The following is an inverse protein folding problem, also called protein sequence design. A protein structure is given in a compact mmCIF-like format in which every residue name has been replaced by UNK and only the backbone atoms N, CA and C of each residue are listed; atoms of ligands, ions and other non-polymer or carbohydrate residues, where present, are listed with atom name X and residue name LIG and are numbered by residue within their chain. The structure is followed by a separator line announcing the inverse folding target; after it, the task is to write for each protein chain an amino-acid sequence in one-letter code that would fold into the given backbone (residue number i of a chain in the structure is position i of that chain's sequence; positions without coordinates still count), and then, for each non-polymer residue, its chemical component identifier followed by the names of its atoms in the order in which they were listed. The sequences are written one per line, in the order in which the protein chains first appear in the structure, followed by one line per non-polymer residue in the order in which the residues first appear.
data_IF_714719771149
#
_entry.id   IF_714719771149
#
_cell.length_a   1.000
_cell.length_b   1.000
_cell.length_c   1.000
_cell.angle_alpha   90.00
_cell.angle_beta   90.00
_cell.angle_gamma   90.00
#
_symmetry.space_group_name_H-M   'P 1'
#
loop_
_entity.id
_entity.type
_entity.pdbx_description
1 polymer ?
#
# COMPACT_ATOMS: atom_id res chain seq x y z
N UNK A 1 -1.05 16.96 5.51
CA UNK A 1 -2.08 15.41 4.99
C UNK A 1 -3.41 15.81 4.60
N UNK A 2 -4.44 15.61 3.79
CA UNK A 2 -5.64 16.10 3.42
C UNK A 2 -6.21 15.24 2.88
N UNK A 3 -7.67 14.92 3.50
CA UNK A 3 -8.96 13.87 3.35
C UNK A 3 -9.58 13.72 2.23
N UNK A 4 -9.55 12.93 0.79
CA UNK A 4 -10.54 13.36 0.00
C UNK A 4 -11.62 12.56 0.70
N UNK A 5 -12.96 13.04 0.71
CA UNK A 5 -13.87 12.24 0.85
C UNK A 5 -15.13 11.92 -0.18
N UNK A 6 -16.02 11.44 0.23
CA UNK A 6 -17.56 11.02 -0.69
C UNK A 6 -18.22 11.80 -0.56
N UNK A 7 -18.68 12.64 0.99
CA UNK A 7 -19.45 13.80 1.04
C UNK A 7 -18.63 14.65 1.44
N UNK A 8 -19.05 16.18 1.58
CA UNK A 8 -18.56 17.66 1.93
C UNK A 8 -18.77 17.67 3.68
N UNK A 9 -18.19 17.01 4.44
CA UNK A 9 -18.69 16.88 5.38
C UNK A 9 -17.41 16.18 6.37
N UNK A 10 -16.51 16.45 7.36
CA UNK A 10 -15.73 15.63 8.49
C UNK A 10 -16.07 13.96 8.70
N UNK A 11 -17.13 13.63 8.59
CA UNK A 11 -17.80 12.56 8.74
C UNK A 11 -17.64 11.41 7.23
N UNK A 12 -17.59 12.44 6.54
CA UNK A 12 -18.11 11.85 5.18
C UNK A 12 -16.78 10.70 4.97
N UNK A 13 -16.95 9.34 4.17
CA UNK A 13 -16.22 8.18 3.95
C UNK A 13 -15.12 8.70 3.65
N UNK A 14 -13.81 8.35 3.44
CA UNK A 14 -12.36 8.62 3.35
C UNK A 14 -12.40 7.87 1.89
N UNK A 15 -12.11 8.50 1.03
CA UNK A 15 -11.56 8.13 -0.20
C UNK A 15 -10.11 8.01 -0.87
N UNK A 16 -9.49 9.22 -0.19
CA UNK A 16 -7.98 9.08 -0.60
C UNK A 16 -7.52 9.36 0.95
N UNK A 17 -6.22 9.97 1.08
CA UNK A 17 -5.02 10.96 1.98
C UNK A 17 -4.46 11.49 0.78
N UNK A 18 -4.12 12.06 0.54
CA UNK A 18 -3.13 13.09 -0.30
C UNK A 18 -2.25 13.74 0.90
N UNK A 19 -0.93 14.57 0.43
CA UNK A 19 0.29 14.86 0.83
C UNK A 19 0.28 16.63 0.25
N UNK A 20 0.91 17.69 1.37
CA UNK A 20 1.20 18.88 1.15
C UNK A 20 1.51 18.53 -0.50
N UNK A 21 1.15 19.73 -1.30
CA UNK A 21 1.71 19.86 -2.67
C UNK A 21 1.42 19.32 -3.72
N UNK A 22 -0.21 17.84 -3.68
CA UNK A 22 -0.50 17.63 -4.60
C UNK A 22 -1.50 18.54 -5.24
N UNK A 23 -1.55 18.79 -6.61
CA UNK A 23 -2.32 19.64 -7.50
C UNK A 23 -3.91 18.79 -7.47
N UNK A 24 -4.95 19.65 -7.21
CA UNK A 24 -6.29 19.18 -7.42
C UNK A 24 -6.88 20.38 -8.16
N UNK A 25 -8.02 19.91 -8.96
CA UNK A 25 -9.02 20.53 -10.01
C UNK A 25 -10.24 20.50 -9.16
N UNK A 26 -10.30 22.35 -8.65
CA UNK A 26 -11.52 22.73 -8.25
C UNK A 26 -12.32 22.56 -8.83
N UNK A 27 -13.75 21.80 -8.74
CA UNK A 27 -15.06 21.70 -9.83
C UNK A 27 -15.75 22.88 -9.37
N UNK A 28 -16.19 22.80 -7.95
CA UNK A 28 -17.44 23.86 -7.59
C UNK A 28 -17.04 24.29 -6.30
N UNK A 29 -17.50 25.12 -5.77
CA UNK A 29 -17.43 25.74 -4.24
C UNK A 29 -18.80 24.92 -3.43
N UNK A 30 -18.61 23.30 -2.48
CA UNK A 30 -20.19 23.16 -2.38
C UNK A 30 -20.52 23.69 -1.31
N UNK A 31 -19.74 24.35 -0.22
CA UNK A 31 -20.40 24.69 0.92
C UNK A 31 -19.41 25.67 1.71
N UNK A 32 -19.27 26.49 2.65
CA UNK A 32 -18.48 27.08 3.57
C UNK A 32 -17.21 26.61 3.56
N UNK A 33 -17.31 25.38 3.88
CA UNK A 33 -16.44 24.24 4.66
C UNK A 33 -15.03 23.83 3.34
N UNK A 34 -16.34 23.02 2.42
CA UNK A 34 -16.02 22.01 1.91
C UNK A 34 -16.03 22.92 0.16
N UNK A 35 -14.85 22.12 -0.52
CA UNK A 35 -14.89 22.06 -2.68
C UNK A 35 -15.25 20.68 -2.79
N UNK A 36 -15.57 20.99 -3.72
CA UNK A 36 -16.25 19.57 -4.67
C UNK A 36 -14.72 19.61 -5.58
N UNK A 37 -13.67 18.43 -5.52
CA UNK A 37 -12.30 18.53 -6.44
C UNK A 37 -12.15 17.20 -6.81
N UNK A 38 -11.24 17.32 -8.24
CA UNK A 38 -10.88 15.93 -8.40
C UNK A 38 -9.32 15.96 -8.60
N UNK A 39 -8.46 14.92 -8.50
CA UNK A 39 -7.00 15.07 -8.44
C UNK A 39 -7.17 12.69 -8.67
N UNK A 40 -6.16 12.72 -9.80
CA UNK A 40 -5.88 11.90 -9.99
C UNK A 40 -6.99 10.95 -10.92
N UNK A 41 -8.27 11.74 -11.43
CA UNK A 41 -9.39 10.82 -11.76
C UNK A 41 -10.33 10.75 -10.94
N UNK A 42 -9.92 10.91 -9.60
CA UNK A 42 -11.15 10.89 -8.50
C UNK A 42 -11.33 12.37 -8.02
N UNK A 43 -13.10 11.65 -8.21
CA UNK A 43 -13.93 13.06 -7.31
C UNK A 43 -14.42 12.90 -6.39
N UNK A 44 -14.27 14.15 -5.32
CA UNK A 44 -14.55 13.77 -4.03
C UNK A 44 -14.65 15.10 -3.50
N UNK A 45 -14.55 15.58 -1.99
CA UNK A 45 -14.85 16.68 -1.51
C UNK A 45 -12.82 16.86 -0.55
N UNK A 46 -12.65 17.81 -0.39
CA UNK A 46 -11.74 18.60 0.07
C UNK A 46 -12.03 19.43 1.43
N UNK A 47 -11.28 20.11 2.49
CA UNK A 47 -11.54 20.98 3.17
C UNK A 47 -11.22 22.37 2.42
N UNK A 48 -11.98 23.59 2.27
CA UNK A 48 -11.61 24.42 1.41
C UNK A 48 -10.23 25.46 2.08
N UNK A 49 -10.16 25.24 3.18
CA UNK A 49 -8.91 26.13 4.08
C UNK A 49 -8.03 25.52 4.10
N UNK A 50 -7.60 24.31 3.47
CA UNK A 50 -6.09 23.53 3.07
C UNK A 50 -5.84 23.72 1.83
N UNK A 51 -7.02 24.08 0.90
CA UNK A 51 -6.70 24.28 -0.36
C UNK A 51 -5.95 25.81 -0.86
N UNK A 52 -5.02 26.01 -1.93
CA UNK A 52 -4.23 27.31 -2.14
C UNK A 52 -4.55 27.47 -3.47
N UNK A 53 -4.74 28.76 -4.11
CA UNK A 53 -4.56 28.90 -5.66
C UNK A 53 -3.32 28.50 -6.01
N UNK A 54 -2.70 27.99 -7.25
CA UNK A 54 -1.54 27.79 -7.68
C UNK A 54 -1.07 29.20 -8.01
N UNK A 55 -1.71 30.13 -7.91
CA UNK A 55 -0.60 31.43 -8.45
C UNK A 55 -0.49 31.88 -6.94
N UNK A 56 -0.70 31.58 -5.80
CA UNK A 56 -0.44 31.73 -4.37
C UNK A 56 0.61 31.27 -3.97
N UNK A 57 1.28 29.98 -4.17
CA UNK A 57 1.70 29.17 -4.17
C UNK A 57 3.43 29.89 -4.17
N UNK A 58 3.79 30.29 -5.13
CA UNK A 58 5.18 30.55 -4.89
C UNK A 58 5.56 31.98 -3.66
N UNK A 59 4.80 32.95 -4.12
CA UNK A 59 4.45 33.68 -2.59
C UNK A 59 4.40 33.88 -1.59
N UNK A 60 3.67 32.61 -1.46
CA UNK A 60 3.74 32.13 0.20
C UNK A 60 4.68 30.89 0.81
N UNK A 61 5.56 30.04 0.00
CA UNK A 61 6.34 29.14 0.04
C UNK A 61 7.58 29.41 -0.76
N UNK A 62 8.22 30.16 -1.80
CA UNK A 62 8.62 30.48 -2.78
C UNK A 62 8.95 29.87 -3.84
N UNK A 63 9.65 29.91 -4.72
CA UNK A 63 9.60 29.25 -5.94
C UNK A 63 10.36 27.87 -6.19
N UNK A 64 11.01 27.51 -5.27
CA UNK A 64 12.32 26.56 -5.00
C UNK A 64 10.92 25.19 -3.93
N UNK A 65 10.12 26.32 -3.56
CA UNK A 65 9.73 24.97 -2.05
C UNK A 65 9.31 23.72 -2.62
N UNK A 66 9.81 23.05 -3.43
CA UNK A 66 9.53 21.63 -3.52
C UNK A 66 7.81 21.15 -3.32
N UNK A 67 7.09 22.34 -3.33
CA UNK A 67 5.69 21.94 -3.31
C UNK A 67 5.24 21.46 -5.15
N UNK A 68 4.69 19.84 -4.87
CA UNK A 68 4.30 19.18 -5.54
C UNK A 68 4.82 18.00 -6.31
N UNK A 69 6.10 18.42 -5.18
CA UNK A 69 7.47 16.86 -4.62
C UNK A 69 6.97 15.60 -4.13
N UNK A 70 5.28 15.93 -3.45
CA UNK A 70 4.82 14.88 -2.65
C UNK A 70 5.76 14.54 -1.39
N UNK A 71 5.80 13.37 -1.42
CA UNK A 71 6.75 12.19 -0.01
C UNK A 71 7.74 11.47 -1.21
N UNK A 72 9.07 11.80 -0.84
CA UNK A 72 9.83 11.00 -1.42
C UNK A 72 9.90 9.38 -0.86
N UNK A 73 9.99 8.78 -1.92
CA UNK A 73 9.27 7.32 -2.15
C UNK A 73 10.37 6.39 -2.78
N UNK A 74 10.56 5.32 -3.18
CA UNK A 74 11.10 4.09 -4.32
C UNK A 74 10.18 3.42 -4.04
N UNK A 75 10.85 2.73 -5.50
CA UNK A 75 10.36 1.17 -6.24
C UNK A 75 11.06 0.40 -5.48
N UNK A 76 10.19 -0.74 -4.71
CA UNK A 76 11.06 -1.54 -3.84
C UNK A 76 10.17 -2.89 -4.38
N UNK A 77 10.93 -4.00 -4.79
CA UNK A 77 10.21 -5.12 -5.25
C UNK A 77 11.08 -6.04 -4.56
N UNK A 78 11.87 -5.78 -3.42
CA UNK A 78 12.63 -7.34 -3.14
C UNK A 78 11.70 -8.04 -2.60
N UNK A 79 11.68 -9.12 -2.70
CA UNK A 79 10.78 -10.17 -2.70
C UNK A 79 9.88 -10.78 -3.53
N UNK A 80 9.60 -9.73 -4.10
CA UNK A 80 8.15 -9.45 -5.62
C UNK A 80 8.94 -10.68 -6.58
N UNK A 81 8.29 -11.43 -7.51
CA UNK A 81 8.29 -11.51 -8.62
C UNK A 81 8.58 -11.21 -9.71
N UNK A 82 8.26 -10.02 -9.60
CA UNK A 82 8.53 -9.26 -10.55
C UNK A 82 9.66 -8.25 -10.62
N UNK A 83 10.39 -7.40 -11.99
CA UNK A 83 11.35 -6.88 -11.69
C UNK A 83 11.55 -5.01 -11.92
N UNK A 84 9.89 -5.08 -12.23
CA UNK A 84 9.45 -3.47 -13.02
C UNK A 84 7.80 -3.77 -12.25
N UNK A 85 7.70 -2.48 -12.28
CA UNK A 85 5.99 -2.36 -12.31
C UNK A 85 5.28 -1.20 -13.25
N UNK A 86 3.91 -1.29 -13.71
CA UNK A 86 3.42 -0.68 -14.53
C UNK A 86 2.84 0.65 -13.90
N UNK A 87 3.05 1.79 -14.17
CA UNK A 87 2.53 3.09 -13.73
C UNK A 87 1.14 3.28 -14.25
N UNK A 88 0.10 2.94 -13.69
CA UNK A 88 -1.03 3.02 -14.10
C UNK A 88 -1.93 4.33 -14.23
N UNK A 89 -2.49 4.82 -15.01
CA UNK A 89 -3.54 6.11 -15.53
C UNK A 89 -4.45 5.61 -14.58
N UNK A 90 -5.24 4.86 -13.49
CA UNK A 90 -6.23 4.53 -12.55
C UNK A 90 -5.41 3.10 -11.52
N UNK A 91 -6.46 3.23 -10.72
CA UNK A 91 -6.67 2.57 -9.27
C UNK A 91 -6.77 1.11 -10.35
N UNK A 92 -6.93 0.85 -11.30
CA UNK A 92 -7.49 -0.72 -12.00
C UNK A 92 -6.00 -0.90 -12.60
N UNK A 93 -5.12 -2.37 -12.44
CA UNK A 93 -4.61 -3.40 -12.76
C UNK A 93 -4.43 -3.22 -14.13
N UNK A 94 -6.02 -3.38 -14.68
CA UNK A 94 -6.26 -3.30 -16.29
C UNK A 94 -6.07 -2.06 -17.01
N UNK A 95 -6.03 -1.00 -16.22
CA UNK A 95 -5.86 0.14 -16.70
C UNK A 95 -4.36 0.61 -17.76
N UNK A 96 -4.45 1.14 -18.52
CA UNK A 96 -3.05 1.99 -19.53
C UNK A 96 -1.66 1.97 -18.78
N UNK A 97 -1.42 1.47 -19.25
CA UNK A 97 0.27 1.45 -18.37
C UNK A 97 0.65 2.99 -19.01
N UNK A 98 1.05 3.52 -18.08
CA UNK A 98 1.69 5.07 -18.70
C UNK A 98 3.51 5.18 -18.56
N UNK A 99 3.56 4.26 -17.61
CA UNK A 99 5.09 3.78 -18.33
C UNK A 99 5.50 2.57 -17.21
N UNK A 100 6.35 2.05 -17.56
CA UNK A 100 7.19 1.00 -16.09
C UNK A 100 7.93 1.21 -15.61
N UNK A 101 8.20 0.94 -14.02
CA UNK A 101 9.22 1.64 -13.07
C UNK A 101 9.99 0.24 -12.54
N UNK A 102 11.05 0.42 -12.94
CA UNK A 102 12.27 -0.42 -12.54
C UNK A 102 12.26 -0.37 -10.47
N UNK A 103 13.21 -1.27 -10.39
CA UNK A 103 13.22 -1.43 -8.56
C UNK A 103 14.54 -0.11 -8.59
N UNK A 104 14.38 0.57 -7.43
CA UNK A 104 15.30 1.72 -6.84
C UNK A 104 14.74 2.86 -8.01
N UNK A 105 13.59 2.93 -8.54
CA UNK A 105 13.14 4.24 -9.67
C UNK A 105 12.54 5.30 -8.19
N UNK A 106 13.25 6.58 -8.17
CA UNK A 106 12.58 7.52 -7.41
C UNK A 106 11.20 8.04 -7.69
N UNK A 107 10.22 8.07 -6.71
CA UNK A 107 9.33 8.61 -6.76
C UNK A 107 9.03 9.41 -6.07
N UNK A 108 7.58 10.61 -6.30
CA UNK A 108 7.07 11.48 -5.15
C UNK A 108 5.53 10.80 -5.01
N UNK A 109 5.51 10.26 -3.08
CA UNK A 109 4.26 9.79 -2.92
C UNK A 109 3.45 11.15 -3.27
N UNK A 110 2.26 11.34 -3.89
CA UNK A 110 1.01 12.45 -3.48
C UNK A 110 -0.32 11.88 -2.92
N UNK A 111 -0.53 10.44 -2.74
CA UNK A 111 -1.73 10.29 -2.31
C UNK A 111 -1.57 8.74 -1.96
N UNK A 112 -2.69 8.50 -1.04
CA UNK A 112 -2.76 7.09 -0.85
C UNK A 112 -4.58 6.96 -1.13
N UNK A 113 -4.69 5.31 -1.55
CA UNK A 113 -6.27 5.44 -2.62
C UNK A 113 -6.34 3.94 -2.20
N UNK A 114 -6.83 3.47 -0.74
CA UNK A 114 -6.96 2.08 -0.35
C UNK A 114 -6.00 1.33 -0.84
N UNK A 115 -5.57 0.71 -1.89
CA UNK A 115 -4.34 -0.21 -1.89
C UNK A 115 -3.54 0.20 -2.97
N UNK A 116 -3.48 1.35 -3.48
CA UNK A 116 -2.86 2.08 -5.02
C UNK A 116 -2.15 3.39 -3.60
N UNK A 117 -1.01 3.65 -4.29
CA UNK A 117 -0.32 4.94 -4.57
C UNK A 117 -0.31 6.13 -5.29
N UNK A 118 -1.08 6.94 -5.71
CA UNK A 118 -0.50 7.92 -6.13
C UNK A 118 0.50 8.88 -6.40
N UNK A 119 0.98 8.70 -7.39
CA UNK A 119 2.46 8.89 -7.55
C UNK A 119 3.23 9.94 -8.84
N UNK A 120 4.24 10.62 -8.68
CA UNK A 120 5.01 11.05 -10.04
C UNK A 120 6.45 10.07 -10.26
N UNK A 121 6.50 10.19 -11.28
CA UNK A 121 7.30 9.27 -11.69
C UNK A 121 8.54 10.12 -12.74
N UNK A 122 9.72 10.06 -12.45
CA UNK A 122 10.52 10.46 -14.14
C UNK A 122 10.59 9.47 -14.75
N UNK A 123 10.05 10.27 -15.85
CA UNK A 123 10.18 8.94 -17.49
C UNK A 123 10.80 9.54 -18.52
N UNK A 124 10.97 8.71 -19.32
CA UNK A 124 11.96 9.03 -20.47
C UNK A 124 11.47 10.21 -21.37
N UNK A 125 9.97 10.17 -20.98
CA UNK A 125 9.15 10.87 -21.89
C UNK A 125 8.81 12.36 -20.52
N UNK A 126 9.38 12.18 -19.55
CA UNK A 126 9.44 13.48 -18.45
C UNK A 126 8.66 12.90 -17.45
N UNK A 127 8.17 13.84 -16.65
CA UNK A 127 6.92 13.32 -15.10
C UNK A 127 6.01 13.17 -15.80
N UNK A 128 5.16 12.43 -15.39
CA UNK A 128 4.39 11.33 -15.48
C UNK A 128 3.39 10.80 -13.93
N UNK A 129 2.28 11.08 -14.18
CA UNK A 129 1.64 10.96 -12.68
C UNK A 129 0.79 9.60 -13.40
N UNK A 130 0.08 9.25 -11.82
CA UNK A 130 -0.30 7.62 -12.00
C UNK A 130 -0.21 6.83 -10.93
N UNK A 131 -0.92 5.77 -10.99
CA UNK A 131 -1.15 5.07 -9.81
C UNK A 131 -0.28 3.26 -9.66
N UNK A 132 0.39 3.27 -8.74
CA UNK A 132 1.14 2.08 -8.17
C UNK A 132 0.42 1.25 -7.29
N UNK A 133 0.13 -0.24 -6.99
CA UNK A 133 -0.12 -0.51 -5.94
C UNK A 133 0.85 -0.26 -4.66
N UNK A 134 0.42 0.12 -3.56
CA UNK A 134 1.24 0.68 -2.30
C UNK A 134 2.03 -0.01 -1.60
N UNK A 135 2.27 -1.56 -1.99
CA UNK A 135 3.09 -2.54 -1.95
C UNK A 135 4.35 -2.39 -2.57
N UNK A 136 4.35 -1.75 -3.44
CA UNK A 136 5.61 -1.85 -4.61
C UNK A 136 6.31 -0.30 -3.91
N UNK A 137 6.44 0.28 -2.93
CA UNK A 137 7.25 1.04 -2.10
C UNK A 137 7.85 1.04 -1.27
N UNK A 138 9.03 1.27 -1.09
CA UNK A 138 9.48 1.90 0.07
C UNK A 138 9.20 2.79 0.91
N UNK A 139 9.39 2.64 2.24
CA UNK A 139 9.61 3.98 3.02
C UNK A 139 8.62 5.10 3.29
N UNK A 140 6.92 3.58 3.11
CA UNK A 140 5.63 4.70 3.52
C UNK A 140 5.07 3.98 4.94
N UNK A 141 6.49 4.09 5.18
CA UNK A 141 7.11 4.02 6.69
C UNK A 141 5.86 3.48 7.70
N UNK A 142 4.88 4.32 7.95
CA UNK A 142 3.90 3.97 8.97
C UNK A 142 3.13 3.09 8.55
N UNK A 143 2.98 2.17 7.64
CA UNK A 143 2.10 1.74 6.98
C UNK A 143 2.64 0.39 7.14
N UNK A 144 3.96 -0.02 7.15
CA UNK A 144 4.76 -1.12 7.45
C UNK A 144 4.04 -1.84 8.71
N UNK A 145 3.52 -3.23 9.32
CA UNK A 145 3.28 -3.65 10.30
C UNK A 145 3.61 -5.28 10.52
N UNK A 146 4.07 -5.59 11.18
CA UNK A 146 4.03 -7.16 11.23
C UNK A 146 3.09 -8.01 11.77
N UNK A 147 3.08 -9.23 11.36
CA UNK A 147 1.72 -9.76 11.94
C UNK A 147 2.37 -9.95 13.12
N UNK A 148 1.36 -9.76 14.49
CA UNK A 148 1.57 -10.68 16.11
C UNK A 148 0.65 -11.80 16.34
N UNK A 149 1.03 -12.90 16.74
CA UNK A 149 0.11 -13.66 16.90
C UNK A 149 -0.10 -14.12 18.51
N UNK A 150 -1.10 -13.81 19.15
CA UNK A 150 -1.16 -13.54 20.50
C UNK A 150 -0.90 -14.85 20.74
N UNK A 151 0.21 -15.38 21.91
CA UNK A 151 0.73 -15.76 23.18
C UNK A 151 1.14 -17.27 23.04
N UNK A 152 1.67 -17.31 21.20
CA UNK A 152 2.12 -18.86 21.11
C UNK A 152 2.66 -18.63 19.95
N UNK A 153 4.00 -19.19 19.91
CA UNK A 153 4.64 -19.03 18.13
C UNK A 153 4.03 -20.01 17.10
N UNK A 154 3.28 -21.00 17.71
CA UNK A 154 2.58 -21.74 16.39
C UNK A 154 0.93 -21.06 16.35
N UNK A 155 0.47 -20.47 16.83
CA UNK A 155 -0.52 -19.55 16.22
C UNK A 155 -0.21 -18.93 14.90
N UNK A 156 -1.58 -19.37 13.95
CA UNK A 156 -1.31 -18.20 12.99
C UNK A 156 -2.49 -17.50 12.68
N UNK A 157 -2.40 -16.26 12.14
CA UNK A 157 -3.05 -15.10 12.51
C UNK A 157 -4.35 -15.42 10.84
N UNK A 158 -5.45 -15.38 10.71
CA UNK A 158 -6.26 -14.97 10.05
C UNK A 158 -6.45 -14.42 8.97
N UNK A 159 -6.34 -14.19 8.04
CA UNK A 159 -6.25 -13.05 6.81
C UNK A 159 -8.63 -13.03 6.65
N UNK A 160 -8.55 -12.43 6.93
CA UNK A 160 -10.55 -12.32 6.38
C UNK A 160 -10.68 -11.81 5.11
N UNK A 161 -12.07 -12.04 4.27
CA UNK A 161 -12.27 -11.09 3.28
C UNK A 161 -13.49 -10.13 3.63
N UNK A 162 -13.79 -9.64 4.92
CA UNK A 162 -14.69 -8.64 5.71
C UNK A 162 -14.14 -8.96 7.17
N UNK A 163 -14.31 -7.38 7.72
CA UNK A 163 -13.80 -7.12 9.11
C UNK A 163 -14.88 -8.21 9.92
N UNK A 164 -14.42 -9.46 9.78
CA UNK A 164 -15.61 -10.51 11.26
C UNK A 164 -14.76 -11.46 11.22
N UNK A 165 -15.54 -11.54 11.92
CA UNK A 165 -14.55 -13.85 12.40
C UNK A 165 -15.72 -14.49 11.49
N UNK A 166 -16.97 -14.37 11.09
CA UNK A 166 -17.71 -15.39 10.50
C UNK A 166 -17.27 -15.08 8.82
N UNK A 167 -16.49 -14.19 8.42
CA UNK A 167 -15.59 -13.81 7.00
C UNK A 167 -15.41 -14.74 6.58
N UNK A 168 -15.13 -14.79 5.29
CA UNK A 168 -14.60 -16.18 4.71
C UNK A 168 -13.05 -16.41 4.75
N UNK A 169 -12.02 -17.01 5.36
CA UNK A 169 -10.62 -17.22 5.46
C UNK A 169 -9.77 -16.91 4.08
N UNK A 170 -8.78 -16.07 3.87
CA UNK A 170 -8.59 -15.69 2.57
C UNK A 170 -7.02 -16.71 2.77
N UNK A 171 -6.58 -16.64 3.98
CA UNK A 171 -5.18 -16.74 4.37
C UNK A 171 -4.40 -17.19 5.63
N UNK A 172 -3.45 -17.83 5.81
CA UNK A 172 -3.31 -18.00 7.24
C UNK A 172 -1.59 -17.38 7.24
N UNK A 173 -1.45 -16.33 7.97
CA UNK A 173 -0.72 -15.60 8.53
C UNK A 173 1.03 -15.92 9.30
N UNK A 174 1.76 -16.48 9.03
CA UNK A 174 2.64 -16.83 10.42
C UNK A 174 3.19 -15.69 11.22
N UNK A 175 3.83 -15.81 12.75
CA UNK A 175 4.08 -14.55 12.79
C UNK A 175 5.25 -13.99 12.57
N UNK A 176 4.93 -12.40 12.58
CA UNK A 176 6.51 -11.77 12.08
C UNK A 176 6.34 -11.36 10.52
N UNK A 177 5.10 -12.13 10.25
CA UNK A 177 4.71 -11.83 8.37
C UNK A 177 5.13 -10.22 8.17
N UNK A 178 5.13 -9.77 7.37
CA UNK A 178 5.90 -8.04 7.13
C UNK A 178 4.37 -8.09 6.34
N UNK A 179 3.68 -6.95 6.40
CA UNK A 179 2.54 -6.40 5.78
C UNK A 179 2.22 -5.07 5.89
N UNK A 180 1.57 -4.65 4.66
CA UNK A 180 0.90 -3.00 4.55
C UNK A 180 -0.41 -2.92 5.56
N UNK A 181 -0.51 -2.30 6.42
CA UNK A 181 -1.79 -1.87 6.48
C UNK A 181 -1.90 -0.67 6.00
N UNK A 182 -3.00 -0.79 5.78
CA UNK A 182 -3.88 0.46 4.58
C UNK A 182 -4.28 1.40 5.34
N UNK A 183 -4.01 2.66 5.20
CA UNK A 183 -4.04 3.78 5.85
C UNK A 183 -5.59 4.31 5.80
N UNK A 184 -6.64 5.05 6.52
CA UNK A 184 -7.52 4.94 7.18
C UNK A 184 -8.49 3.61 7.12
N UNK A 185 -8.38 2.47 6.37
CA UNK A 185 -8.41 1.84 6.94
C UNK A 185 -8.97 0.46 8.26
N UNK A 186 -9.79 1.17 8.99
CA UNK A 186 -9.84 0.12 10.24
C UNK A 186 -11.82 0.48 10.46
N UNK A 187 -12.23 -0.49 11.05
CA UNK A 187 -13.13 -0.81 11.26
C UNK A 187 -13.39 -1.42 12.64
N UNK A 188 -13.88 -0.64 13.51
CA UNK A 188 -13.63 -1.18 14.81
C UNK A 188 -12.64 -1.62 15.55
N UNK A 189 -12.47 -3.35 15.64
CA UNK A 189 -11.05 -3.87 16.23
C UNK A 189 -10.57 -4.11 14.93
N UNK A 190 -10.93 -4.31 13.62
CA UNK A 190 -10.51 -4.54 12.64
C UNK A 190 -9.13 -4.21 11.72
N UNK A 191 -8.31 -3.92 10.68
CA UNK A 191 -7.47 -3.34 10.29
C UNK A 191 -7.28 -4.39 8.80
N UNK A 192 -7.65 -3.31 7.99
CA UNK A 192 -7.05 -3.62 6.70
C UNK A 192 -5.51 -3.44 5.97
N UNK A 193 -5.19 -4.97 5.77
CA UNK A 193 -3.77 -4.75 5.54
C UNK A 193 -3.68 -6.03 4.12
N UNK A 194 -2.76 -5.57 3.53
CA UNK A 194 -1.94 -6.27 2.16
C UNK A 194 -0.84 -6.86 2.60
N UNK A 195 -0.99 -8.24 1.77
CA UNK A 195 0.20 -9.71 2.19
C UNK A 195 0.08 -10.06 0.90
N UNK A 196 1.68 -9.76 0.07
CA UNK A 196 1.98 -10.48 -0.72
C UNK A 196 1.01 -10.11 -2.54
N UNK A 197 0.22 -9.03 -2.15
CA UNK A 197 -0.55 -8.74 -3.09
C UNK A 197 -2.05 -9.12 -3.21
N UNK A 198 -2.39 -10.09 -1.60
CA UNK A 198 -3.46 -9.99 -1.49
C UNK A 198 -3.69 -8.98 -0.52
N UNK A 199 -5.32 -8.35 -0.26
CA UNK A 199 -5.67 -7.42 0.65
C UNK A 199 -6.87 -8.20 1.13
N UNK A 200 -6.93 -7.96 2.86
CA UNK A 200 -7.62 -8.60 3.47
C UNK A 200 -8.17 -7.67 5.14
N UNK A 201 -8.86 -8.35 6.10
CA UNK A 201 -8.76 -8.00 7.12
C UNK A 201 -8.39 -9.15 8.29
N UNK A 202 -7.36 -7.88 9.61
CA UNK A 202 -6.85 -8.86 10.25
C UNK A 202 -7.51 -8.13 11.40
N UNK A 203 -7.23 -8.55 12.93
CA UNK A 203 -7.42 -7.62 14.19
C UNK A 203 -6.38 -7.01 14.05
N UNK A 204 -6.89 -5.67 14.67
CA UNK A 204 -5.75 -4.68 15.24
C UNK A 204 -4.96 -4.85 16.08
N UNK A 205 -5.08 -5.76 17.22
CA UNK A 205 -4.23 -6.72 18.24
C UNK A 205 -3.45 -7.18 17.89
N UNK A 206 -3.38 -7.92 16.62
CA UNK A 206 -2.77 -8.70 15.66
C UNK A 206 -1.62 -8.43 14.77
N UNK A 207 -1.38 -6.90 14.96
CA UNK A 207 -0.26 -6.33 14.38
C UNK A 207 0.64 -5.37 15.14
N UNK A 208 1.59 -5.35 14.37
CA UNK A 208 2.53 -4.18 15.58
C UNK A 208 3.10 -3.47 14.50
N UNK A 209 3.68 -2.63 14.72
CA UNK A 209 4.38 -1.23 13.89
C UNK A 209 5.74 -1.74 13.74
N UNK A 210 6.18 -2.13 13.18
CA UNK A 210 7.58 -2.51 12.17
C UNK A 210 8.60 -1.42 13.30
N UNK A 211 8.58 -0.35 13.29
CA UNK A 211 9.23 0.99 13.58
C UNK A 211 9.38 0.80 15.19
N UNK A 212 7.95 0.26 16.00
CA UNK A 212 8.01 0.45 17.66
C UNK A 212 8.79 -1.00 17.41
N UNK A 213 9.15 -2.05 16.94
CA UNK A 213 9.75 -3.37 17.70
C UNK A 213 10.82 -3.36 16.94
N UNK A 214 11.36 -2.23 16.38
CA UNK A 214 13.12 -2.65 16.40
C UNK A 214 14.04 -2.64 17.80
N UNK A 215 13.59 -2.14 18.35
CA UNK A 215 14.10 -1.71 19.75
C UNK A 215 13.93 -3.33 20.68
N UNK A 216 12.91 -3.61 20.49
CA UNK A 216 12.58 -4.84 21.40
C UNK A 216 12.54 -6.03 20.79
N UNK A 217 12.70 -6.45 19.50
CA UNK A 217 12.56 -7.64 18.88
C UNK A 217 14.06 -8.07 18.46
N UNK A 218 15.32 -7.09 19.02
CA UNK A 218 16.29 -8.00 19.25
C UNK A 218 16.83 -8.72 20.07
N UNK A 219 15.33 -8.93 20.98
CA UNK A 219 15.73 -10.19 22.38
C UNK A 219 14.65 -11.32 22.64
N UNK A 220 13.62 -11.23 21.43
CA UNK A 220 12.65 -11.96 21.44
C UNK A 220 11.94 -12.94 20.80
N UNK A 221 12.36 -12.68 19.48
CA UNK A 221 12.12 -13.44 18.55
C UNK A 221 12.74 -13.60 16.92
N UNK A 222 13.87 -14.29 16.32
CA UNK A 222 14.41 -14.12 14.80
C UNK A 222 13.09 -13.59 13.88
N UNK A 223 13.42 -12.81 13.67
CA UNK A 223 12.77 -12.29 12.37
C UNK A 223 12.64 -13.34 11.37
N UNK A 224 11.45 -13.69 11.04
CA UNK A 224 11.44 -14.82 9.88
C UNK A 224 10.20 -14.81 8.75
N UNK A 225 10.67 -14.60 7.26
CA UNK A 225 9.86 -15.28 6.43
C UNK A 225 10.46 -16.46 7.02
N UNK A 226 9.78 -17.93 7.04
CA UNK A 226 9.93 -19.26 7.41
C UNK A 226 10.87 -19.42 6.27
N UNK A 227 11.73 -19.14 6.51
CA UNK A 227 12.90 -19.65 5.09
C UNK A 227 13.15 -21.04 5.34
N UNK A 228 12.56 -21.57 3.99
CA UNK A 228 12.41 -23.18 4.28
C UNK A 228 13.18 -23.63 2.66
N UNK A 229 13.84 -25.02 2.84
CA UNK A 229 14.54 -25.44 1.80
C UNK A 229 13.49 -26.77 1.46
N UNK A 230 13.80 -26.32 -0.19
CA UNK A 230 12.83 -27.64 -0.81
C UNK A 230 13.42 -29.25 -0.51
N UNK A 231 12.75 -30.22 0.04
CA UNK A 231 13.12 -31.32 0.02
C UNK A 231 13.36 -32.42 -0.99
N UNK A 232 13.10 -32.33 -2.37
CA UNK A 232 13.13 -32.49 -3.32
C UNK A 232 12.76 -31.38 -4.19
N UNK A 233 13.24 -31.64 -5.88
CA UNK A 233 12.30 -30.33 -6.95
C UNK A 233 10.94 -30.90 -6.74
N UNK A 234 10.47 -29.10 -6.72
CA UNK A 234 8.82 -29.40 -6.03
C UNK A 234 8.50 -28.37 -7.50
N UNK A 235 6.92 -28.08 -7.62
CA UNK A 235 6.23 -27.49 -8.68
C UNK A 235 6.03 -25.74 -8.12
N UNK A 236 5.91 -25.08 -8.53
CA UNK A 236 5.62 -23.53 -7.92
C UNK A 236 4.15 -23.31 -8.95
N UNK A 237 3.35 -23.11 -8.24
CA UNK A 237 1.93 -22.93 -9.15
C UNK A 237 1.50 -21.20 -9.18
N UNK A 238 1.04 -20.75 -9.96
CA UNK A 238 0.07 -19.55 -10.09
C UNK A 238 -1.19 -19.42 -8.87
N UNK A 239 -1.85 -20.90 -8.34
CA UNK A 239 -2.79 -20.37 -7.56
C UNK A 239 -2.67 -21.77 -6.87
N UNK A 240 -3.33 -21.68 -5.99
CA UNK A 240 -3.51 -23.05 -5.13
C UNK A 240 -4.40 -24.21 -5.83
N UNK A 241 -4.16 -24.72 -6.94
CA UNK A 241 -5.11 -25.76 -8.04
C UNK A 241 -3.53 -26.27 -8.66
N UNK A 242 -3.41 -28.38 -8.35
CA UNK A 242 -2.52 -28.95 -9.16
C UNK A 242 -2.86 -28.64 -10.27
N UNK A 243 -3.81 -27.97 -10.83
CA UNK A 243 -4.65 -28.09 -12.70
C UNK A 243 -3.86 -26.43 -13.04
N UNK A 244 -3.78 -25.63 -12.10
CA UNK A 244 -3.38 -24.06 -12.60
C UNK A 244 -1.61 -24.07 -12.82
N UNK A 245 -1.75 -23.23 -13.93
CA UNK A 245 -0.61 -22.93 -14.83
C UNK A 245 0.58 -22.97 -13.80
N UNK A 246 1.96 -24.06 -13.95
CA UNK A 246 2.91 -23.86 -13.58
C UNK A 246 3.94 -23.07 -13.90
N UNK A 247 4.72 -22.48 -12.35
CA UNK A 247 5.44 -21.37 -12.55
C UNK A 247 7.22 -21.87 -12.88
N UNK A 248 7.28 -21.96 -12.18
CA UNK A 248 8.65 -22.77 -12.64
C UNK A 248 8.80 -24.41 -11.75
N UNK A 249 9.67 -25.24 -11.64
CA UNK A 249 10.00 -26.13 -10.84
C UNK A 249 11.13 -25.84 -9.94
N UNK A 250 11.32 -25.96 -8.68
CA UNK A 250 11.92 -25.37 -7.48
C UNK A 250 13.34 -26.78 -6.98
N UNK A 251 14.33 -26.60 -7.79
CA UNK A 251 15.30 -27.69 -7.20
C UNK A 251 15.68 -28.23 -5.67
N UNK A 252 15.43 -29.69 -6.05
CA UNK A 252 15.85 -29.85 -3.97
C UNK A 252 17.41 -28.99 -3.99
N UNK A 253 17.13 -28.56 -2.49
CA UNK A 253 17.73 -27.52 -1.51
C UNK A 253 17.55 -26.16 -2.16
N UNK A 254 16.94 -25.58 -3.00
CA UNK A 254 16.55 -24.16 -3.26
C UNK A 254 15.83 -23.95 -1.90
N UNK A 255 16.42 -22.37 -1.59
CA UNK A 255 15.72 -21.59 -0.81
C UNK A 255 14.60 -21.08 -0.76
N UNK A 256 13.54 -21.50 0.00
CA UNK A 256 12.38 -20.62 -0.45
C UNK A 256 11.41 -19.78 0.78
N UNK A 257 10.67 -18.85 0.72
CA UNK A 257 10.32 -17.80 1.48
C UNK A 257 8.97 -18.25 1.76
N UNK A 258 8.58 -18.92 3.40
CA UNK A 258 7.34 -19.27 3.11
C UNK A 258 6.05 -17.77 3.76
N UNK A 259 5.62 -17.27 3.25
CA UNK A 259 4.93 -15.91 3.41
C UNK A 259 3.27 -16.39 3.75
N UNK A 260 2.59 -17.09 3.56
CA UNK A 260 1.25 -17.74 3.69
C UNK A 260 1.32 -19.24 4.09
N UNK A 261 0.29 -19.94 4.72
CA UNK A 261 0.09 -21.01 4.37
C UNK A 261 -2.04 -21.16 4.12
N UNK A 262 -2.13 -21.90 3.46
CA UNK A 262 -3.78 -21.78 3.23
C UNK A 262 -4.18 -22.53 3.57
#
# INVERSE_FOLDING_TARGET
RLNLRAQPTKNGAILGLYYTGTEVNVLAVENEEYDKVEVGGVTGYMASAYLIPQEEIAARYGEDSGFGDGRAAEIDLNGMWMTSVPLHETTDNASVSLATLDENSKVGLLGILDTWAYIWAETDDGRKLGYVPLDVLTDVGELKVSIISSGKTDKKTILYDAPTAKANEIMRLSNGTACFSLFGRKEGEWRRVRVGGVSGWIKYTQTANLYALGSQMRSVVPYYPLLMQTKSDTLLYQEKDDASSRYMTLGQGMYVELLAES
#
